data_IF_960465236521
#
_entry.id   IF_960465236521
#
_cell.length_a   1.000
_cell.length_b   1.000
_cell.length_c   1.000
_cell.angle_alpha   90.00
_cell.angle_beta   90.00
_cell.angle_gamma   90.00
#
_symmetry.space_group_name_H-M   'P 1'
#
loop_
_entity.id
_entity.type
_entity.pdbx_description
1 polymer ?
#
# COMPACT_ATOMS: atom_id res chain seq x y z
N UNK A 1 7.98 -1.33 7.84
CA UNK A 1 8.71 -1.83 6.54
C UNK A 1 10.08 -1.20 6.55
N UNK A 2 10.03 0.09 6.47
CA UNK A 2 11.83 0.95 6.53
C UNK A 2 12.79 -0.50 7.44
N UNK A 3 12.17 -0.48 8.97
CA UNK A 3 13.22 -1.17 9.85
C UNK A 3 12.65 -3.29 8.80
N UNK A 4 12.16 -3.66 8.37
CA UNK A 4 11.85 -5.17 8.09
C UNK A 4 12.81 -5.17 6.51
N UNK A 5 13.58 -3.87 5.93
CA UNK A 5 14.03 -3.86 4.70
C UNK A 5 15.41 -2.97 5.15
N UNK A 6 16.32 -3.47 6.15
CA UNK A 6 17.15 -2.52 6.90
C UNK A 6 18.07 -2.06 5.77
N UNK A 7 18.79 -2.59 4.68
CA UNK A 7 19.01 -1.93 3.52
C UNK A 7 18.31 -2.49 2.32
N UNK A 8 18.12 -1.57 1.64
CA UNK A 8 18.08 -1.66 0.01
C UNK A 8 19.02 -0.66 -1.04
N UNK A 9 18.47 -0.64 -2.32
CA UNK A 9 19.28 -0.06 -2.94
C UNK A 9 19.07 0.88 -3.66
N UNK A 10 17.10 1.21 -3.22
CA UNK A 10 17.25 2.54 -3.28
C UNK A 10 15.29 2.76 -2.96
N UNK A 11 14.97 3.95 -2.37
CA UNK A 11 13.65 4.22 -2.05
C UNK A 11 12.86 5.42 -2.59
N UNK A 12 11.57 4.96 -2.46
CA UNK A 12 10.50 6.32 -2.93
C UNK A 12 9.36 6.04 -2.60
N UNK A 13 8.87 7.18 -2.61
CA UNK A 13 7.47 7.49 -1.57
C UNK A 13 6.26 8.26 -2.67
N UNK A 14 4.93 7.58 -2.98
CA UNK A 14 4.41 8.13 -4.32
C UNK A 14 3.09 8.51 -2.90
N UNK A 15 2.35 9.67 -3.96
CA UNK A 15 0.82 9.30 -3.30
C UNK A 15 -0.15 8.37 -4.71
N UNK A 16 -1.24 8.38 -4.02
CA UNK A 16 -2.08 7.64 -5.10
C UNK A 16 -2.17 8.24 -6.31
N UNK A 17 -2.16 9.45 -6.56
CA UNK A 17 -1.62 9.82 -8.11
C UNK A 17 -0.34 9.75 -8.75
N UNK A 18 0.58 8.87 -7.64
CA UNK A 18 2.35 8.42 -8.46
C UNK A 18 2.66 9.65 -8.65
N UNK A 19 2.57 10.80 -7.70
CA UNK A 19 3.40 11.74 -7.11
C UNK A 19 4.29 11.73 -6.41
N UNK A 20 5.60 12.12 -6.86
CA UNK A 20 6.64 11.29 -5.94
C UNK A 20 6.75 12.60 -4.86
N UNK A 21 6.62 12.50 -3.48
CA UNK A 21 6.87 13.07 -2.44
C UNK A 21 8.01 14.09 -2.40
N UNK A 22 8.90 13.64 -3.36
CA UNK A 22 9.96 14.64 -3.36
C UNK A 22 10.00 15.21 -4.86
N UNK A 23 9.84 16.28 -4.78
CA UNK A 23 10.01 16.87 -6.09
C UNK A 23 10.74 16.98 -7.24
N UNK A 24 10.83 17.01 -8.42
CA UNK A 24 11.94 16.28 -8.99
C UNK A 24 12.61 14.90 -8.93
N UNK A 25 12.07 13.80 -8.18
CA UNK A 25 12.61 12.80 -8.07
C UNK A 25 11.74 11.49 -9.28
N UNK A 26 10.78 11.74 -9.62
CA UNK A 26 10.17 11.31 -10.56
C UNK A 26 10.89 10.12 -11.38
N UNK A 27 10.71 8.40 -11.29
CA UNK A 27 11.49 8.51 -12.16
C UNK A 27 13.12 8.08 -11.65
N UNK A 28 13.53 8.35 -10.79
CA UNK A 28 14.70 8.23 -9.72
C UNK A 28 14.44 7.77 -8.56
N UNK A 29 15.18 6.59 -8.06
CA UNK A 29 15.44 6.28 -6.94
C UNK A 29 16.09 7.32 -5.95
N UNK A 30 15.63 6.94 -4.69
CA UNK A 30 16.25 8.33 -3.61
C UNK A 30 17.25 7.16 -3.13
N UNK A 31 18.21 7.15 -2.61
CA UNK A 31 19.46 6.56 -2.04
C UNK A 31 19.12 6.73 -0.72
N UNK A 32 18.87 4.74 -0.85
CA UNK A 32 19.19 4.66 1.05
C UNK A 32 20.11 4.79 1.78
N UNK A 33 19.89 5.70 3.25
CA UNK A 33 20.54 6.70 4.21
C UNK A 33 19.96 6.70 5.20
N UNK A 34 20.10 6.45 6.73
CA UNK A 34 19.63 6.74 7.29
C UNK A 34 18.84 8.52 7.25
N UNK A 35 19.48 8.99 7.27
CA UNK A 35 19.01 10.55 6.70
C UNK A 35 18.41 10.49 5.89
N UNK A 36 17.68 10.30 4.94
CA UNK A 36 16.85 10.37 3.68
C UNK A 36 15.79 9.20 4.86
N UNK A 37 15.91 8.35 4.97
CA UNK A 37 14.52 7.59 5.91
C UNK A 37 13.88 8.24 7.00
N UNK A 38 14.45 8.88 7.59
CA UNK A 38 14.54 10.00 8.62
C UNK A 38 13.60 11.09 7.45
N UNK A 39 14.22 11.60 6.81
CA UNK A 39 13.47 12.83 5.96
C UNK A 39 11.65 12.06 5.41
N UNK A 40 11.88 11.12 4.87
CA UNK A 40 10.90 10.29 4.59
C UNK A 40 9.84 10.53 5.75
N UNK A 41 10.05 9.76 6.66
CA UNK A 41 9.50 9.57 8.12
C UNK A 41 8.71 11.38 8.77
N UNK A 42 9.49 12.12 8.67
CA UNK A 42 9.44 13.60 8.98
C UNK A 42 8.22 14.43 8.38
N UNK A 43 8.59 14.01 6.97
CA UNK A 43 7.88 14.56 5.88
C UNK A 43 6.30 13.67 5.44
N UNK A 44 6.18 12.47 5.79
CA UNK A 44 5.02 12.14 6.04
C UNK A 44 4.26 11.97 6.84
N UNK A 45 4.97 12.83 8.14
CA UNK A 45 3.57 13.15 8.63
C UNK A 45 2.65 14.58 8.94
N UNK A 46 3.56 15.33 7.76
CA UNK A 46 2.86 16.76 7.13
C UNK A 46 2.19 16.73 5.92
N UNK A 47 2.19 15.16 5.28
CA UNK A 47 2.01 15.68 3.82
C UNK A 47 0.76 15.50 3.47
N UNK A 48 0.54 16.32 2.80
CA UNK A 48 -1.13 16.68 2.56
C UNK A 48 -1.12 16.70 0.70
N UNK A 49 -0.94 15.44 0.21
CA UNK A 49 -1.19 14.80 -0.85
C UNK A 49 -2.54 14.82 -1.60
N UNK A 50 -2.87 15.33 -2.58
CA UNK A 50 -3.85 15.10 -3.11
C UNK A 50 -4.21 13.28 -3.19
N UNK A 51 -5.84 13.01 -3.36
CA UNK A 51 -6.31 11.85 -3.65
C UNK A 51 -7.32 11.38 -4.08
N UNK A 52 -7.59 10.89 -4.88
CA UNK A 52 -8.84 10.26 -5.32
C UNK A 52 -9.04 8.96 -4.60
N UNK A 53 -8.59 8.43 -3.93
CA UNK A 53 -8.93 7.50 -2.88
C UNK A 53 -8.81 5.84 -4.61
N UNK A 54 -7.59 5.99 -5.18
CA UNK A 54 -7.46 4.59 -6.15
C UNK A 54 -6.16 4.28 -5.84
N UNK A 55 -5.59 3.48 -5.71
CA UNK A 55 -4.73 3.08 -5.79
C UNK A 55 -3.74 2.39 -6.61
N UNK A 56 -4.85 2.93 -8.58
CA UNK A 56 -4.46 2.59 -9.88
C UNK A 56 -3.13 3.24 -10.12
N UNK A 57 -3.44 4.63 -10.12
CA UNK A 57 -2.91 5.75 -10.62
C UNK A 57 -1.68 5.60 -9.83
N UNK A 58 -0.99 5.58 -8.54
CA UNK A 58 0.21 5.25 -7.83
C UNK A 58 0.49 4.19 -8.00
N UNK A 59 0.38 2.87 -8.51
CA UNK A 59 0.66 1.70 -9.07
C UNK A 59 1.37 1.55 -10.28
N UNK A 60 0.28 2.22 -11.02
CA UNK A 60 0.96 2.36 -12.44
C UNK A 60 2.12 3.53 -12.34
N UNK A 61 2.10 4.58 -11.98
CA UNK A 61 3.37 5.52 -11.86
C UNK A 61 4.52 4.75 -11.20
N UNK A 62 4.82 4.06 -10.12
CA UNK A 62 5.38 3.10 -9.72
C UNK A 62 6.17 2.21 -10.38
N UNK A 63 5.62 1.80 -11.19
CA UNK A 63 5.73 0.37 -12.56
C UNK A 63 6.19 0.98 -13.57
N UNK A 64 5.68 1.79 -13.74
CA UNK A 64 6.40 2.66 -15.33
C UNK A 64 7.97 3.52 -15.23
N UNK A 65 7.58 4.34 -13.64
CA UNK A 65 9.11 5.02 -13.74
C UNK A 65 10.37 4.02 -13.13
N UNK A 66 9.95 3.27 -12.17
CA UNK A 66 10.78 2.90 -11.35
C UNK A 66 11.10 1.27 -11.58
N UNK A 67 10.82 0.45 -12.09
CA UNK A 67 10.68 -0.89 -12.70
C UNK A 67 12.11 -0.65 -13.70
N UNK A 68 12.72 -1.77 -13.64
CA UNK A 68 14.02 -2.22 -14.29
C UNK A 68 13.80 -3.92 -14.55
N UNK A 69 14.52 -4.76 -15.49
CA UNK A 69 14.94 -5.61 -15.39
C UNK A 69 15.71 -6.59 -14.87
N UNK A 70 16.70 -5.51 -14.05
CA UNK A 70 18.14 -6.04 -13.10
C UNK A 70 17.19 -5.82 -12.21
N UNK A 71 15.83 -5.32 -11.93
CA UNK A 71 15.54 -4.58 -10.50
C UNK A 71 14.64 -5.63 -9.69
N UNK A 72 14.66 -6.01 -8.21
CA UNK A 72 13.70 -6.40 -7.43
C UNK A 72 12.70 -5.07 -6.98
N UNK A 73 11.37 -5.20 -7.31
CA UNK A 73 11.00 -3.92 -6.96
C UNK A 73 9.67 -4.19 -5.87
N UNK A 74 9.75 -3.80 -4.60
CA UNK A 74 8.32 -4.33 -4.44
C UNK A 74 7.43 -2.56 -3.71
N UNK A 75 6.51 -3.03 -3.60
CA UNK A 75 5.45 -1.67 -3.60
C UNK A 75 4.46 -1.71 -2.79
N UNK A 76 4.28 -1.26 -1.80
CA UNK A 76 3.68 -1.25 -0.66
C UNK A 76 2.79 -0.27 -0.83
N UNK A 77 1.34 -0.45 -0.69
CA UNK A 77 0.06 0.52 -0.89
C UNK A 77 -0.14 0.71 0.75
N UNK A 78 -0.49 1.83 1.02
CA UNK A 78 -0.95 3.02 2.28
C UNK A 78 -2.25 3.22 1.64
N UNK A 79 -3.26 2.52 2.79
CA UNK A 79 -4.62 3.36 2.13
C UNK A 79 -5.84 2.87 3.28
N UNK A 80 -6.97 3.09 3.44
CA UNK A 80 -8.16 2.95 3.92
C UNK A 80 -9.61 2.87 3.24
N UNK A 81 -9.48 3.60 1.89
CA UNK A 81 -10.83 3.57 1.47
C UNK A 81 -10.55 3.42 -0.46
N UNK A 82 -11.53 3.02 -1.39
CA UNK A 82 -11.17 2.96 -2.48
C UNK A 82 -12.59 3.58 -3.24
N UNK A 83 -12.46 4.24 -3.67
CA UNK A 83 -13.90 4.68 -4.69
C UNK A 83 -14.37 4.46 -5.89
N UNK A 84 -13.54 3.85 -6.45
CA UNK A 84 -13.55 3.91 -7.99
C UNK A 84 -14.67 2.83 -8.12
N UNK A 85 -15.04 2.85 -9.72
CA UNK A 85 -15.85 2.27 -10.02
C UNK A 85 -16.48 0.83 -10.10
N UNK A 86 -15.31 -0.12 -10.02
CA UNK A 86 -15.08 -1.53 -10.39
C UNK A 86 -13.73 -1.54 -9.69
N UNK A 87 -13.74 -2.94 -9.22
CA UNK A 87 -12.57 -3.71 -8.09
C UNK A 87 -12.20 -4.53 -9.52
N UNK A 88 -12.61 -4.63 -10.15
CA UNK A 88 -12.11 -5.27 -11.52
C UNK A 88 -11.35 -4.43 -12.60
N UNK A 89 -11.89 -4.06 -13.07
CA UNK A 89 -11.49 -2.75 -13.72
C UNK A 89 -10.14 -2.13 -13.08
N UNK A 90 -9.77 -2.42 -12.09
CA UNK A 90 -8.54 -1.58 -11.10
C UNK A 90 -7.47 -3.16 -11.10
N UNK A 91 -8.10 -3.93 -10.88
CA UNK A 91 -7.26 -5.60 -11.32
C UNK A 91 -6.75 -5.39 -12.48
N UNK A 92 -7.24 -5.16 -13.34
CA UNK A 92 -7.43 -5.27 -15.14
C UNK A 92 -6.48 -4.30 -15.11
N UNK A 93 -6.38 -3.19 -15.34
CA UNK A 93 -5.11 -1.83 -15.58
C UNK A 93 -3.71 -2.23 -14.71
N UNK A 94 -3.99 -2.21 -13.68
CA UNK A 94 -3.17 -2.83 -13.16
C UNK A 94 -2.04 -4.00 -13.99
N UNK A 95 -2.92 -5.64 -13.67
CA UNK A 95 -2.61 -6.92 -14.86
C UNK A 95 -2.12 -6.65 -16.31
N UNK A 96 -2.29 -5.19 -16.81
CA UNK A 96 -1.99 -4.77 -17.99
C UNK A 96 -0.62 -4.49 -18.04
N UNK A 97 0.17 -3.36 -16.90
CA UNK A 97 1.36 -3.26 -16.95
C UNK A 97 2.16 -3.91 -15.85
N UNK A 98 1.70 -4.80 -15.00
CA UNK A 98 2.41 -5.61 -14.60
C UNK A 98 2.67 -6.73 -14.67
N UNK A 99 3.20 -6.98 -15.69
CA UNK A 99 3.48 -7.74 -16.94
C UNK A 99 4.20 -9.28 -16.71
N UNK A 100 4.21 -10.06 -16.85
CA UNK A 100 5.01 -11.52 -16.37
C UNK A 100 5.97 -11.17 -16.95
N UNK A 101 7.75 -11.49 -16.94
CA UNK A 101 8.46 -12.18 -18.07
C UNK A 101 8.25 -13.70 -18.39
N UNK A 102 9.58 -13.80 -19.43
CA UNK A 102 9.43 -15.01 -19.77
C UNK A 102 9.91 -15.91 -18.73
N UNK A 103 10.16 -15.81 -17.44
CA UNK A 103 10.52 -15.98 -16.83
C UNK A 103 9.23 -16.91 -15.68
N UNK A 104 8.49 -15.97 -16.11
CA UNK A 104 7.51 -16.17 -14.58
C UNK A 104 7.30 -15.25 -13.65
N UNK A 105 8.27 -14.06 -13.84
CA UNK A 105 8.27 -13.12 -12.67
C UNK A 105 7.53 -11.76 -13.13
N UNK A 106 6.79 -11.15 -12.00
CA UNK A 106 6.07 -10.11 -12.39
C UNK A 106 7.22 -8.87 -12.32
N UNK A 107 7.01 -7.77 -13.01
CA UNK A 107 7.92 -6.62 -12.76
C UNK A 107 8.20 -5.82 -11.29
N UNK A 108 6.57 -5.88 -10.86
CA UNK A 108 6.82 -5.40 -9.05
C UNK A 108 5.87 -6.85 -8.74
N UNK A 109 6.53 -6.52 -7.33
CA UNK A 109 5.27 -7.37 -6.27
C UNK A 109 4.85 -6.36 -5.34
N UNK A 110 3.38 -6.32 -5.30
CA UNK A 110 2.47 -5.38 -4.82
C UNK A 110 1.83 -5.79 -3.15
N UNK A 111 2.09 -5.42 -2.24
CA UNK A 111 1.65 -5.28 -0.96
C UNK A 111 1.31 -4.45 -0.51
N UNK A 112 0.19 -4.79 0.66
CA UNK A 112 -1.17 -3.65 0.78
C UNK A 112 -1.30 -3.84 2.47
N UNK A 113 -1.21 -2.35 3.10
CA UNK A 113 -1.89 -2.10 4.22
C UNK A 113 -2.80 -1.42 4.63
N UNK A 114 -4.00 -2.30 4.91
CA UNK A 114 -5.13 -1.63 4.88
C UNK A 114 -5.31 -0.86 6.35
N UNK A 115 -5.83 0.51 6.68
CA UNK A 115 -5.98 1.55 7.64
C UNK A 115 -7.76 1.40 8.29
N UNK A 116 -8.10 1.37 9.48
CA UNK A 116 -9.35 1.43 9.65
C UNK A 116 -9.93 2.53 9.12
N UNK A 117 -10.51 3.41 9.07
CA UNK A 117 -11.69 4.29 8.72
C UNK A 117 -12.22 5.14 10.05
N UNK A 118 -12.33 6.27 10.06
CA UNK A 118 -12.53 7.30 11.17
C UNK A 118 -14.11 6.54 11.58
N UNK A 119 -14.75 6.19 12.80
CA UNK A 119 -15.80 6.22 13.20
C UNK A 119 -16.97 6.98 12.59
N UNK A 120 -18.03 6.17 11.69
CA UNK A 120 -18.91 7.48 10.86
C UNK A 120 -18.42 7.40 9.14
N UNK A 121 -17.29 6.81 8.93
CA UNK A 121 -16.85 6.64 7.61
C UNK A 121 -17.74 5.89 7.22
N UNK A 122 -18.03 5.87 5.41
CA UNK A 122 -18.37 5.19 5.08
C UNK A 122 -18.08 3.76 4.69
N UNK A 123 -18.11 2.73 5.93
CA UNK A 123 -17.64 1.55 5.39
C UNK A 123 -17.76 0.69 4.34
N UNK A 124 -18.50 0.77 3.09
CA UNK A 124 -18.43 0.18 2.18
C UNK A 124 -16.97 0.53 0.79
N UNK A 125 -16.70 1.85 1.52
CA UNK A 125 -15.38 1.78 0.51
C UNK A 125 -14.32 1.39 1.10
N UNK A 126 -14.62 1.13 2.32
CA UNK A 126 -13.01 0.79 3.36
C UNK A 126 -13.02 -0.48 3.04
N UNK A 127 -14.26 -1.22 3.31
CA UNK A 127 -14.68 -2.32 2.13
C UNK A 127 -14.10 -3.50 1.34
N UNK A 128 -14.45 -1.86 0.22
CA UNK A 128 -14.21 -2.54 -1.48
C UNK A 128 -12.63 -2.01 -1.44
N UNK A 129 -11.70 -1.52 -0.36
CA UNK A 129 -10.14 -0.71 -0.68
C UNK A 129 -9.91 -2.10 -0.32
N UNK A 130 -10.48 -2.94 1.10
CA UNK A 130 -9.56 -4.58 1.79
C UNK A 130 -10.17 -5.54 0.44
N UNK A 131 -11.05 -5.56 -0.11
CA UNK A 131 -11.19 -6.60 -1.08
C UNK A 131 -10.53 -6.51 -2.27
N UNK A 132 -10.12 -5.08 -2.93
CA UNK A 132 -9.24 -4.87 -4.03
C UNK A 132 -7.93 -5.23 -3.47
N UNK A 133 -7.32 -4.58 -2.33
CA UNK A 133 -6.18 -4.89 -1.96
C UNK A 133 -5.96 -6.41 -1.43
N UNK A 134 -6.63 -7.41 -1.19
CA UNK A 134 -6.26 -8.88 -0.80
C UNK A 134 -6.55 -9.41 -2.25
N UNK A 135 -7.07 -9.08 -3.62
CA UNK A 135 -7.19 -9.62 -4.51
C UNK A 135 -5.68 -8.97 -5.37
N UNK A 136 -5.25 -8.16 -5.35
CA UNK A 136 -4.51 -7.04 -6.37
C UNK A 136 -3.15 -7.67 -5.27
N UNK A 137 -2.68 -7.55 -4.12
CA UNK A 137 -1.45 -8.38 -3.54
C UNK A 137 -1.39 -10.08 -4.19
N UNK A 138 -2.60 -10.63 -4.19
CA UNK A 138 -2.66 -12.35 -4.44
C UNK A 138 -2.17 -12.39 -6.26
N UNK A 139 -2.85 -11.42 -6.88
CA UNK A 139 -2.15 -11.62 -8.40
C UNK A 139 -0.92 -11.37 -8.58
N UNK A 140 -0.50 -10.56 -7.45
CA UNK A 140 0.95 -9.96 -7.80
C UNK A 140 2.13 -10.40 -6.29
N UNK A 141 2.19 -11.63 -6.43
CA UNK A 141 2.65 -12.29 -5.29
C UNK A 141 3.38 -11.27 -4.12
N UNK A 142 2.59 -10.78 -3.62
CA UNK A 142 2.38 -9.57 -2.29
C UNK A 142 1.55 -10.61 -1.46
N UNK A 143 1.22 -9.34 0.10
CA UNK A 143 0.16 -9.97 0.92
C UNK A 143 -0.35 -8.61 1.57
N UNK A 144 -1.89 -8.61 1.68
CA UNK A 144 -2.48 -7.51 2.08
C UNK A 144 -2.48 -8.01 3.66
N UNK A 145 -2.34 -6.91 4.48
CA UNK A 145 -2.65 -6.84 6.03
C UNK A 145 -3.68 -5.56 6.72
N UNK A 146 -4.59 -5.81 6.60
CA UNK A 146 -5.83 -5.20 7.48
C UNK A 146 -5.65 -5.00 8.49
N UNK A 147 -5.38 -3.36 9.04
CA UNK A 147 -4.78 -3.33 10.48
C UNK A 147 -6.85 -2.89 11.12
N UNK A 148 -6.69 -3.51 12.50
CA UNK A 148 -7.90 -3.11 12.98
C UNK A 148 -8.29 -2.03 13.96
N UNK A 149 -8.99 -1.56 14.58
CA UNK A 149 -9.40 -0.70 15.87
C UNK A 149 -8.83 -1.65 17.03
N UNK A 150 -9.17 -2.77 17.17
CA UNK A 150 -9.37 -4.09 18.25
C UNK A 150 -8.21 -3.77 18.97
N UNK A 151 -8.20 -2.71 20.10
CA UNK A 151 -7.49 -2.65 21.24
C UNK A 151 -6.94 -4.48 21.85
N UNK A 152 -6.04 -4.56 21.53
CA UNK A 152 -5.36 -6.18 22.64
C UNK A 152 -6.47 -5.92 23.51
N UNK A 153 -7.03 -6.95 23.94
CA UNK A 153 -8.03 -6.99 25.32
C UNK A 153 -7.06 -8.10 25.99
N UNK A 154 -6.40 -7.45 27.45
CA UNK A 154 -5.34 -8.23 28.13
C UNK A 154 -6.23 -9.71 29.02
N UNK A 155 -7.74 -9.82 28.73
CA UNK A 155 -8.01 -10.72 29.08
C UNK A 155 -9.97 -10.32 28.33
N UNK A 156 -10.18 -11.36 27.99
CA UNK A 156 -11.47 -12.15 27.60
C UNK A 156 -12.44 -12.85 28.62
N UNK A 157 -12.94 -12.00 28.42
CA UNK A 157 -14.19 -13.13 29.02
C UNK A 157 -15.71 -13.16 28.71
N UNK A 158 -16.24 -14.56 28.71
CA UNK A 158 -17.36 -14.91 28.09
C UNK A 158 -18.23 -15.04 28.95
N UNK A 159 -19.82 -14.33 28.67
CA UNK A 159 -20.67 -13.45 29.61
C UNK A 159 -21.57 -14.21 28.43
N UNK A 160 -22.67 -14.90 28.50
CA UNK A 160 -23.76 -15.17 28.23
C UNK A 160 -23.65 -15.61 26.69
N UNK A 161 -21.91 -16.06 25.94
CA UNK A 161 -21.81 -16.64 24.70
C UNK A 161 -21.14 -15.02 23.96
N UNK A 162 -21.29 -13.84 24.75
CA UNK A 162 -20.71 -12.66 24.50
C UNK A 162 -19.19 -12.59 24.69
N UNK A 163 -18.28 -12.75 23.90
CA UNK A 163 -16.42 -12.59 24.20
C UNK A 163 -16.57 -10.81 24.72
N UNK A 164 -16.33 -10.61 25.94
CA UNK A 164 -15.68 -8.75 26.51
C UNK A 164 -14.33 -8.89 26.83
N UNK A 165 -14.37 -7.88 25.95
CA UNK A 165 -12.45 -7.62 26.64
C UNK A 165 -12.70 -6.93 28.39
N UNK A 166 -11.88 -7.22 28.87
CA UNK A 166 -11.89 -6.87 30.48
C UNK A 166 -9.93 -6.00 30.20
N UNK A 167 -10.16 -4.76 30.78
CA UNK A 167 -9.13 -4.12 30.83
C UNK A 167 -8.05 -3.86 31.39
#
# INVERSE_FOLDING_TARGET
>A
ILDIYPRVRGIQVLDDEGRPMFAGSYGKWLTDSAAQRKQIIERMQNWRAYSNSSPVEGIEAAVRGWWAADKRVSVYVLGDDFTGESIQQALDAVSLINKTDSKGRRRVRIHGIGFPMPPGAPAFTSARFSALMRSMCDQNEGTFVGLTREKQCKAVIEVFGVRRCIE
#
